data_IF_405857897486
#
_entry.id   IF_405857897486
#
_cell.length_a   1.000
_cell.length_b   1.000
_cell.length_c   1.000
_cell.angle_alpha   90.00
_cell.angle_beta   90.00
_cell.angle_gamma   90.00
#
_symmetry.space_group_name_H-M   'P 1'
#
loop_
_entity.id
_entity.type
_entity.pdbx_description
1 polymer ?
#
# COMPACT_ATOMS: atom_id res chain seq x y z
N UNK A 1 8.81 0.12 2.69
CA UNK A 1 8.55 -0.66 1.72
C UNK A 1 6.95 -0.33 1.28
N UNK A 2 6.29 -0.05 2.17
CA UNK A 2 4.60 0.58 1.84
C UNK A 2 4.49 1.77 1.09
N UNK A 3 5.45 3.26 1.19
CA UNK A 3 5.58 4.19 1.12
C UNK A 3 5.39 4.12 -0.64
N UNK A 4 6.28 3.45 -1.39
CA UNK A 4 6.34 3.12 -2.49
C UNK A 4 4.67 2.98 -3.39
N UNK A 5 4.07 2.15 -2.87
CA UNK A 5 2.44 1.90 -3.25
C UNK A 5 1.89 3.40 -3.08
N UNK A 6 2.19 4.06 -1.59
CA UNK A 6 1.65 5.11 -0.98
C UNK A 6 2.02 6.02 -2.93
N UNK A 7 2.99 6.59 -3.00
CA UNK A 7 3.59 7.48 -3.95
C UNK A 7 2.97 7.34 -5.35
N UNK A 8 2.72 5.94 -5.84
CA UNK A 8 1.93 5.35 -6.96
C UNK A 8 0.33 5.99 -6.66
N UNK A 9 -0.05 5.84 -5.62
CA UNK A 9 -1.57 5.97 -5.52
C UNK A 9 -1.70 8.15 -5.68
N UNK A 10 -1.01 8.39 -4.61
CA UNK A 10 -1.02 9.57 -4.72
C UNK A 10 -0.69 10.99 -5.51
N UNK A 11 0.84 10.45 -6.25
CA UNK A 11 1.37 11.32 -7.06
C UNK A 11 0.41 11.42 -8.71
N UNK A 12 -0.12 10.43 -9.40
CA UNK A 12 -1.23 10.43 -9.76
C UNK A 12 -2.19 11.53 -9.50
N UNK A 13 -2.80 10.68 -8.39
CA UNK A 13 -3.73 11.92 -8.30
C UNK A 13 -4.15 13.13 -8.09
N UNK A 14 -2.81 13.22 -7.34
CA UNK A 14 -2.85 14.67 -6.96
C UNK A 14 -2.61 15.90 -8.08
N UNK A 15 -1.77 14.86 -8.84
CA UNK A 15 -1.55 16.07 -9.76
C UNK A 15 -1.60 15.47 -11.40
N UNK A 16 -2.89 14.84 -11.71
CA UNK A 16 -3.58 14.32 -12.59
C UNK A 16 -4.14 15.58 -13.20
N UNK A 17 -5.14 16.42 -12.63
CA UNK A 17 -5.52 17.75 -13.10
C UNK A 17 -4.81 19.01 -13.45
N UNK A 18 -3.48 19.21 -13.47
CA UNK A 18 -2.03 19.90 -13.52
C UNK A 18 -1.22 19.55 -14.62
N UNK A 19 -1.34 17.74 -14.55
CA UNK A 19 -0.16 17.47 -15.19
C UNK A 19 -0.55 15.47 -15.88
N UNK A 20 -1.64 15.60 -16.72
CA UNK A 20 -2.16 14.33 -17.34
C UNK A 20 -1.40 13.46 -17.19
N UNK A 21 -0.14 13.95 -17.97
CA UNK A 21 1.05 12.94 -18.64
C UNK A 21 1.05 11.88 -16.92
N UNK A 22 0.78 12.49 -16.07
CA UNK A 22 1.84 11.35 -14.53
C UNK A 22 0.47 10.54 -14.72
N UNK A 23 -0.60 10.31 -15.16
CA UNK A 23 -1.73 9.53 -15.32
C UNK A 23 -0.97 8.22 -15.94
N UNK A 24 0.09 7.86 -16.70
CA UNK A 24 0.91 7.58 -16.68
C UNK A 24 1.77 6.18 -15.64
N UNK A 25 1.49 7.07 -14.74
CA UNK A 25 2.45 6.63 -13.48
C UNK A 25 0.90 5.90 -12.44
N UNK A 26 -0.36 5.72 -13.09
CA UNK A 26 -1.21 4.78 -11.84
C UNK A 26 -1.18 3.43 -12.60
N UNK A 27 -0.32 2.73 -12.26
CA UNK A 27 -0.01 1.42 -12.13
C UNK A 27 -1.25 0.52 -11.56
N UNK A 28 -1.77 1.75 -10.61
CA UNK A 28 -2.70 0.70 -9.92
C UNK A 28 -3.99 1.24 -10.24
N UNK A 29 -4.32 1.73 -11.94
CA UNK A 29 -5.11 1.71 -12.17
C UNK A 29 -6.79 2.46 -11.54
N UNK A 30 -6.34 3.01 -10.37
CA UNK A 30 -7.14 3.72 -9.62
C UNK A 30 -8.19 4.39 -10.37
N UNK A 31 -9.96 4.66 -9.91
CA UNK A 31 -10.83 4.77 -11.22
C UNK A 31 -10.87 6.39 -10.81
N UNK A 32 -10.75 7.26 -9.64
CA UNK A 32 -10.59 8.53 -9.78
C UNK A 32 -9.69 9.37 -8.73
N UNK A 33 -9.00 10.46 -9.01
CA UNK A 33 -7.89 11.32 -8.04
C UNK A 33 -8.66 11.04 -6.54
N UNK A 34 -9.83 11.22 -6.66
CA UNK A 34 -10.59 11.25 -5.01
C UNK A 34 -10.42 9.92 -4.43
N UNK A 35 -11.23 9.42 -5.30
CA UNK A 35 -10.92 7.95 -4.78
C UNK A 35 -9.77 7.21 -4.65
N UNK A 36 -8.94 7.22 -4.97
CA UNK A 36 -7.06 6.91 -5.00
C UNK A 36 -6.51 7.72 -3.83
N UNK A 37 -6.40 8.97 -3.82
CA UNK A 37 -6.83 9.32 -2.25
C UNK A 37 -7.32 9.02 -0.73
N UNK A 38 -8.56 8.51 -0.95
CA UNK A 38 -9.23 8.03 -0.08
C UNK A 38 -8.78 6.52 0.58
N UNK A 39 -8.80 5.92 -0.73
CA UNK A 39 -8.16 4.50 -0.60
C UNK A 39 -7.14 4.50 -0.07
N UNK A 40 -6.13 5.30 -0.25
CA UNK A 40 -4.75 5.25 0.53
C UNK A 40 -4.57 5.68 1.98
N UNK A 41 -5.54 6.66 2.27
CA UNK A 41 -5.84 6.65 3.59
C UNK A 41 -6.51 5.64 4.72
N UNK A 42 -7.84 5.33 4.06
CA UNK A 42 -8.63 4.05 4.42
C UNK A 42 -7.32 3.07 4.97
N UNK A 43 -6.45 2.83 3.86
CA UNK A 43 -5.30 1.02 4.07
C UNK A 43 -4.52 1.49 5.02
N UNK A 44 -3.44 2.68 5.45
CA UNK A 44 -3.10 3.67 6.29
C UNK A 44 -3.88 3.16 8.01
N UNK A 45 -5.15 3.67 7.84
CA UNK A 45 -5.56 3.35 8.85
C UNK A 45 -5.71 1.92 9.40
N UNK A 46 -6.02 1.04 8.43
CA UNK A 46 -6.62 0.15 8.46
C UNK A 46 -5.43 -1.27 9.12
N UNK A 47 -4.07 -0.77 8.22
CA UNK A 47 -2.95 -1.44 8.11
C UNK A 47 -2.22 -1.33 9.99
N UNK A 48 -2.29 -0.32 10.39
CA UNK A 48 -2.26 -0.13 11.49
C UNK A 48 -2.67 -1.10 12.56
N UNK A 49 -4.15 -1.41 12.69
CA UNK A 49 -4.59 -2.01 13.69
C UNK A 49 -4.48 -3.47 13.01
N UNK A 50 -4.29 -3.77 11.91
CA UNK A 50 -3.85 -5.36 11.41
C UNK A 50 -2.30 -5.44 11.93
N UNK A 51 -1.64 -5.04 12.25
CA UNK A 51 0.11 -4.55 12.71
C UNK A 51 -0.04 -4.64 13.98
N UNK A 52 -1.03 -4.15 14.89
CA UNK A 52 -0.85 -3.99 16.31
C UNK A 52 -0.89 -6.14 16.54
N UNK A 53 -1.43 -6.69 16.20
CA UNK A 53 -1.07 -7.88 17.11
C UNK A 53 0.15 -8.96 17.08
N UNK A 54 0.63 -8.50 15.54
CA UNK A 54 2.01 -8.56 15.57
C UNK A 54 3.42 -8.43 16.32
N UNK A 55 2.77 -6.43 16.25
CA UNK A 55 3.92 -5.12 17.38
C UNK A 55 3.63 -6.25 18.81
N UNK A 56 2.51 -7.02 19.28
CA UNK A 56 2.21 -7.10 20.84
C UNK A 56 3.57 -8.83 21.07
N UNK A 57 2.56 -9.68 19.92
CA UNK A 57 3.73 -11.03 19.50
C UNK A 57 4.98 -10.93 19.65
N UNK A 58 5.09 -9.98 18.81
CA UNK A 58 6.80 -10.11 18.38
C UNK A 58 7.28 -11.18 17.36
N UNK A 59 8.04 -11.27 16.72
CA UNK A 59 8.68 -12.29 15.49
C UNK A 59 9.87 -12.56 16.43
N UNK A 60 9.01 -13.97 15.99
CA UNK A 60 9.91 -15.29 16.11
C UNK A 60 11.41 -15.72 16.23
N UNK A 61 12.23 -15.40 17.01
CA UNK A 61 13.60 -14.91 16.99
C UNK A 61 14.41 -16.15 16.11
N UNK A 62 15.34 -16.46 15.47
CA UNK A 62 15.47 -17.52 15.13
C UNK A 62 17.49 -17.42 15.01
N UNK A 63 18.23 -18.19 15.96
CA UNK A 63 19.48 -18.33 15.78
C UNK A 63 20.36 -18.02 14.36
N UNK A 64 20.10 -17.56 13.84
CA UNK A 64 20.96 -17.66 12.32
C UNK A 64 21.84 -16.12 11.98
N UNK A 65 23.11 -16.81 11.38
CA UNK A 65 24.07 -15.61 10.54
C UNK A 65 23.50 -14.27 10.58
N UNK A 66 23.88 -13.30 10.77
CA UNK A 66 23.28 -11.93 10.21
C UNK A 66 22.92 -11.88 8.65
N UNK A 67 24.19 -12.57 7.93
CA UNK A 67 23.85 -12.40 6.87
C UNK A 67 22.19 -13.05 6.01
N UNK A 68 21.99 -14.30 6.36
CA UNK A 68 21.01 -14.86 5.78
C UNK A 68 19.73 -14.86 6.84
N UNK A 69 19.87 -13.91 8.05
CA UNK A 69 19.05 -13.17 8.73
C UNK A 69 17.88 -12.08 7.99
N UNK A 70 19.19 -10.92 7.59
CA UNK A 70 18.93 -10.09 6.55
C UNK A 70 18.33 -10.26 5.42
N UNK A 71 18.89 -11.35 4.54
CA UNK A 71 18.35 -11.85 3.80
C UNK A 71 16.81 -11.95 3.50
N UNK A 72 16.69 -12.72 4.43
CA UNK A 72 15.17 -13.41 4.71
C UNK A 72 14.07 -12.42 5.38
N UNK A 73 14.80 -11.32 6.02
CA UNK A 73 14.05 -10.33 6.52
C UNK A 73 13.35 -9.50 5.25
N UNK A 74 14.37 -9.22 4.40
CA UNK A 74 14.68 -8.16 3.17
C UNK A 74 13.34 -9.02 2.39
N UNK A 75 13.80 -10.61 2.14
CA UNK A 75 12.66 -10.94 1.19
C UNK A 75 10.76 -11.62 2.08
N UNK A 76 11.12 -11.57 3.04
CA UNK A 76 9.49 -11.92 3.91
C UNK A 76 9.02 -10.47 3.76
N UNK A 77 9.54 -9.58 4.71
CA UNK A 77 8.88 -8.25 4.72
C UNK A 77 8.78 -6.84 4.35
N UNK A 78 10.55 -7.03 3.11
CA UNK A 78 10.78 -6.16 2.32
C UNK A 78 9.11 -6.15 0.87
N UNK A 79 9.73 -7.70 0.50
CA UNK A 79 8.47 -7.90 -0.57
C UNK A 79 6.74 -7.80 -0.34
N UNK A 80 6.83 -8.59 1.09
CA UNK A 80 5.30 -8.49 1.48
C UNK A 80 4.96 -6.91 1.82
N UNK A 81 5.79 -5.86 2.23
CA UNK A 81 5.82 -4.62 2.07
C UNK A 81 5.43 -3.87 1.06
N UNK A 82 5.83 -4.41 -0.13
CA UNK A 82 5.19 -3.65 -1.39
C UNK A 82 3.94 -4.54 -1.63
N UNK A 83 4.00 -6.01 -1.69
CA UNK A 83 2.75 -6.06 -1.96
C UNK A 83 1.68 -5.96 -1.68
N UNK A 84 1.29 -6.25 -0.59
CA UNK A 84 0.41 -6.02 0.08
C UNK A 84 -0.33 -4.93 0.36
N UNK A 85 0.34 -3.56 0.14
CA UNK A 85 0.03 -1.87 -0.07
C UNK A 85 -0.80 -2.24 -1.40
N UNK A 86 -0.50 -2.51 -2.38
CA UNK A 86 -0.52 -2.45 -3.49
C UNK A 86 -2.07 -3.02 -3.55
N UNK A 87 -2.25 -4.39 -3.50
CA UNK A 87 -3.29 -5.19 -3.77
C UNK A 87 -4.74 -4.29 -2.42
N UNK A 88 -4.22 -4.03 -1.19
CA UNK A 88 -5.15 -3.26 -0.40
C UNK A 88 -5.59 -1.95 -0.57
N UNK A 89 -4.66 -1.36 -1.16
CA UNK A 89 -5.14 0.16 -1.93
C UNK A 89 -6.09 -0.09 -3.24
N UNK A 90 -5.70 -1.10 -4.25
CA UNK A 90 -6.53 -1.53 -4.93
C UNK A 90 -8.31 -1.83 -4.40
N UNK A 91 -7.92 -2.91 -3.30
CA UNK A 91 -9.57 -3.57 -3.04
C UNK A 91 -9.99 -2.47 -2.65
N UNK A 92 -9.67 -1.69 -1.30
CA UNK A 92 -10.56 -0.10 -0.98
C UNK A 92 -11.09 -0.20 -2.27
N UNK A 93 -9.91 0.94 -3.33
CA UNK A 93 -11.07 1.23 -4.27
C UNK A 93 -11.62 1.12 -5.03
N UNK A 94 -11.52 -0.06 -5.28
CA UNK A 94 -12.94 -1.05 -6.13
C UNK A 94 -14.11 -1.41 -5.24
N UNK A 95 -13.90 -1.19 -3.61
CA UNK A 95 -14.87 -2.07 -2.73
C UNK A 95 -15.64 -0.03 -2.89
N UNK A 96 -15.45 1.05 -3.03
CA UNK A 96 -15.84 2.13 -3.23
C UNK A 96 -16.39 2.26 -4.26
N UNK A 97 -16.04 2.32 -5.32
CA UNK A 97 -16.55 1.95 -6.52
C UNK A 97 -17.95 1.22 -6.38
N UNK A 98 -18.14 0.17 -6.48
CA UNK A 98 -19.15 -0.94 -5.82
C UNK A 98 -20.14 -0.17 -5.63
N UNK A 99 -20.16 0.60 -4.36
CA UNK A 99 -20.24 0.62 -3.52
C UNK A 99 -20.87 2.70 -3.89
N UNK A 100 -20.59 2.93 -4.85
CA UNK A 100 -20.72 4.05 -4.99
C UNK A 100 -20.51 5.52 -4.84
N UNK A 101 -19.79 5.55 -3.75
CA UNK A 101 -19.34 6.41 -2.76
C UNK A 101 -18.51 6.86 -3.16
N UNK A 102 -18.10 6.76 -4.21
CA UNK A 102 -16.99 8.16 -5.09
C UNK A 102 -17.09 8.46 -6.36
N UNK A 103 -18.60 8.76 -6.76
CA UNK A 103 -18.89 9.00 -8.27
C UNK A 103 -19.13 10.02 -8.20
#
# INVERSE_FOLDING_TARGET
ANDVAKYFAIIPAAFAVTYPQLNALNVMQLATPHSAVLSAVIFNALIIIALIPLALRGVKYRPIGAGPLLRRNLLIYGIGGIIIPFFGIKAIDLVLQILHLTL
#
